data_IF_016716276550
#
_entry.id   IF_016716276550
#
_cell.length_a   1.000
_cell.length_b   1.000
_cell.length_c   1.000
_cell.angle_alpha   90.00
_cell.angle_beta   90.00
_cell.angle_gamma   90.00
#
_symmetry.space_group_name_H-M   'P 1'
#
loop_
_entity.id
_entity.type
_entity.pdbx_description
1 polymer ?
#
# COMPACT_ATOMS: atom_id res chain seq x y z
N UNK A 1 -46.78 45.97 -19.34
CA UNK A 1 -45.15 47.05 -20.16
C UNK A 1 -44.51 46.42 -19.54
N UNK A 2 -43.32 45.95 -20.50
CA UNK A 2 -41.47 45.68 -20.60
C UNK A 2 -40.89 46.45 -19.32
N UNK A 3 -39.49 46.40 -19.37
CA UNK A 3 -38.65 45.38 -19.23
C UNK A 3 -37.34 46.10 -18.79
N UNK A 4 -36.51 45.23 -18.36
CA UNK A 4 -35.46 45.06 -18.00
C UNK A 4 -34.23 46.28 -17.63
N UNK A 5 -33.28 45.92 -17.08
CA UNK A 5 -32.39 44.68 -17.03
C UNK A 5 -31.42 45.54 -15.85
N UNK A 6 -30.92 44.09 -15.30
CA UNK A 6 -29.38 43.78 -14.55
C UNK A 6 -29.08 43.14 -15.28
N UNK A 7 -27.23 43.19 -15.22
CA UNK A 7 -26.11 42.79 -15.05
C UNK A 7 -26.26 41.52 -16.19
N UNK A 8 -25.18 41.71 -17.23
CA UNK A 8 -24.47 39.96 -17.44
C UNK A 8 -23.98 39.01 -16.43
N UNK A 9 -23.25 37.93 -16.78
CA UNK A 9 -22.57 37.73 -17.10
C UNK A 9 -22.43 35.78 -16.76
N UNK A 10 -22.44 35.56 -18.10
CA UNK A 10 -21.60 34.27 -18.37
C UNK A 10 -22.22 32.36 -17.85
N UNK A 11 -22.96 32.39 -18.22
CA UNK A 11 -23.38 30.56 -17.94
C UNK A 11 -22.61 30.07 -19.30
N UNK A 12 -21.80 29.50 -19.15
CA UNK A 12 -21.25 28.29 -19.88
C UNK A 12 -22.08 27.42 -20.42
N UNK A 13 -23.30 27.31 -20.86
CA UNK A 13 -24.12 26.33 -21.83
C UNK A 13 -23.36 25.71 -22.48
N UNK A 14 -23.25 24.44 -22.90
CA UNK A 14 -23.03 23.30 -23.33
C UNK A 14 -24.05 23.12 -24.49
N UNK A 15 -23.88 23.24 -25.70
CA UNK A 15 -25.31 22.94 -26.21
C UNK A 15 -25.52 21.50 -26.43
N UNK A 16 -27.10 21.05 -25.98
CA UNK A 16 -27.74 20.08 -25.78
C UNK A 16 -28.19 19.38 -26.87
N UNK A 17 -26.88 19.00 -28.15
CA UNK A 17 -27.14 18.11 -29.60
C UNK A 17 -26.82 16.69 -29.28
N UNK A 18 -26.54 16.20 -28.15
CA UNK A 18 -26.09 14.50 -28.27
C UNK A 18 -27.72 13.96 -27.70
N UNK A 19 -28.51 13.51 -28.60
CA UNK A 19 -29.89 12.48 -28.38
C UNK A 19 -29.15 11.48 -27.92
N UNK A 20 -29.80 11.13 -26.58
CA UNK A 20 -29.67 9.84 -25.67
C UNK A 20 -30.90 9.38 -26.01
N UNK A 21 -31.27 8.55 -26.48
CA UNK A 21 -32.12 7.33 -26.50
C UNK A 21 -31.58 6.23 -25.54
N UNK A 22 -32.29 6.43 -24.34
CA UNK A 22 -33.26 4.77 -23.77
C UNK A 22 -31.83 4.50 -22.84
N UNK A 23 -32.65 4.87 -21.49
CA UNK A 23 -32.23 4.13 -20.25
C UNK A 23 -32.88 2.53 -19.97
N UNK A 24 -32.04 1.59 -20.01
CA UNK A 24 -31.39 0.29 -19.88
C UNK A 24 -30.23 -0.03 -20.05
N UNK A 25 -29.02 0.55 -19.83
CA UNK A 25 -28.14 -0.19 -19.98
C UNK A 25 -27.40 -1.25 -19.38
N UNK A 26 -28.11 -2.03 -20.16
CA UNK A 26 -27.32 -3.51 -19.62
C UNK A 26 -26.14 -4.16 -20.48
N UNK A 27 -25.06 -3.74 -19.40
CA UNK A 27 -23.78 -3.65 -20.11
C UNK A 27 -23.66 -4.83 -21.15
N UNK A 28 -23.44 -5.14 -22.11
CA UNK A 28 -23.09 -5.74 -22.99
C UNK A 28 -21.97 -7.09 -22.66
N UNK A 29 -22.36 -8.32 -22.70
CA UNK A 29 -21.31 -9.22 -22.11
C UNK A 29 -20.20 -9.03 -22.35
N UNK A 30 -19.52 -8.66 -23.39
CA UNK A 30 -17.94 -8.12 -24.00
C UNK A 30 -17.70 -7.07 -22.80
N UNK A 31 -18.68 -5.99 -22.50
CA UNK A 31 -18.20 -4.97 -21.47
C UNK A 31 -18.33 -5.49 -19.96
N UNK A 32 -19.36 -6.37 -20.01
CA UNK A 32 -19.21 -7.16 -18.55
C UNK A 32 -17.84 -7.85 -18.21
N UNK A 33 -16.95 -8.72 -19.37
CA UNK A 33 -16.09 -9.38 -19.60
C UNK A 33 -14.91 -8.50 -19.38
N UNK A 34 -15.40 -7.50 -20.04
CA UNK A 34 -13.85 -6.69 -19.85
C UNK A 34 -13.70 -5.56 -18.66
N UNK A 35 -14.80 -6.07 -17.74
CA UNK A 35 -15.00 -5.06 -16.12
C UNK A 35 -14.77 -6.19 -15.49
N UNK A 36 -14.57 -7.52 -15.67
CA UNK A 36 -14.18 -8.43 -14.72
C UNK A 36 -12.64 -8.83 -14.77
N UNK A 37 -12.63 -8.83 -16.10
CA UNK A 37 -11.26 -8.94 -16.07
C UNK A 37 -10.21 -7.92 -15.95
N UNK A 38 -10.90 -6.19 -15.49
CA UNK A 38 -10.40 -5.43 -15.07
C UNK A 38 -11.04 -5.47 -13.26
N UNK A 39 -11.32 -5.90 -12.83
CA UNK A 39 -11.76 -6.72 -11.33
C UNK A 39 -11.43 -7.20 -10.51
N UNK A 40 -10.74 -8.16 -11.69
CA UNK A 40 -9.76 -9.56 -11.44
C UNK A 40 -8.79 -9.43 -10.92
N UNK A 41 -8.58 -7.86 -10.27
CA UNK A 41 -7.32 -7.51 -9.44
C UNK A 41 -7.12 -8.10 -8.20
N UNK A 42 -6.55 -8.84 -7.98
CA UNK A 42 -5.81 -8.81 -6.77
C UNK A 42 -5.10 -7.82 -6.95
N UNK A 43 -4.68 -6.35 -6.15
CA UNK A 43 -3.32 -5.36 -6.25
C UNK A 43 -2.20 -6.18 -6.08
N UNK A 44 -1.33 -6.43 -6.64
CA UNK A 44 -0.18 -6.88 -7.04
C UNK A 44 -0.11 -8.03 -7.63
N UNK A 45 1.03 -8.83 -8.98
CA UNK A 45 2.10 -8.32 -8.91
C UNK A 45 2.13 -7.61 -10.36
N UNK A 46 3.10 -6.86 -10.84
CA UNK A 46 3.87 -6.12 -11.39
C UNK A 46 4.72 -6.91 -12.15
N UNK A 47 5.60 -7.73 -10.87
CA UNK A 47 6.81 -8.00 -11.31
C UNK A 47 6.74 -8.97 -9.87
N UNK A 48 7.21 -10.28 -10.03
CA UNK A 48 7.50 -11.70 -9.43
C UNK A 48 8.62 -11.05 -8.53
N UNK A 49 8.87 -10.87 -7.09
CA UNK A 49 9.81 -10.91 -5.83
C UNK A 49 9.49 -12.00 -4.62
N UNK A 50 10.84 -12.08 -4.12
CA UNK A 50 11.03 -12.78 -2.81
C UNK A 50 10.52 -12.19 -2.01
N UNK A 51 11.04 -11.97 -0.73
CA UNK A 51 11.48 -11.95 0.50
C UNK A 51 12.17 -12.35 1.61
N UNK A 52 13.50 -12.11 1.32
CA UNK A 52 14.60 -13.01 2.07
C UNK A 52 15.13 -12.81 3.00
N UNK A 53 15.29 -13.23 4.10
CA UNK A 53 15.86 -13.01 5.50
C UNK A 53 17.27 -13.24 5.70
N UNK A 54 18.10 -12.00 5.24
CA UNK A 54 19.77 -12.57 5.78
C UNK A 54 19.76 -12.11 7.28
N UNK A 55 19.88 -13.08 7.87
CA UNK A 55 20.00 -13.16 9.71
C UNK A 55 21.59 -12.65 10.18
N UNK A 56 22.32 -12.76 8.87
CA UNK A 56 23.82 -12.91 8.96
C UNK A 56 23.89 -10.90 9.51
N UNK A 57 23.54 -10.39 8.31
CA UNK A 57 23.32 -9.14 8.63
C UNK A 57 22.82 -7.95 8.58
N UNK A 58 21.51 -8.69 9.50
CA UNK A 58 20.37 -8.05 9.83
C UNK A 58 19.22 -7.48 9.15
N UNK A 59 18.44 -8.01 7.89
CA UNK A 59 18.16 -7.12 6.94
C UNK A 59 16.85 -8.26 6.52
N UNK A 60 15.91 -8.03 6.39
CA UNK A 60 15.25 -8.46 4.89
C UNK A 60 15.11 -8.06 4.07
N UNK A 61 15.44 -8.23 2.83
CA UNK A 61 15.98 -8.39 1.28
C UNK A 61 14.21 -8.57 0.10
N UNK A 62 13.91 -7.27 -0.78
CA UNK A 62 13.19 -7.95 -1.42
C UNK A 62 14.09 -7.81 -2.64
N UNK A 63 14.08 -9.46 -3.29
CA UNK A 63 15.23 -9.47 -4.26
C UNK A 63 13.84 -10.18 -5.75
N UNK A 64 14.12 -9.66 -6.69
CA UNK A 64 13.45 -9.39 -7.84
C UNK A 64 14.24 -10.11 -9.29
N UNK A 65 14.21 -11.18 -9.65
CA UNK A 65 15.30 -11.83 -10.24
C UNK A 65 16.65 -11.88 -9.64
N UNK A 66 17.74 -11.46 -10.03
CA UNK A 66 18.90 -11.36 -9.64
C UNK A 66 19.16 -10.22 -8.45
N UNK A 67 18.44 -9.04 -8.41
CA UNK A 67 18.89 -8.02 -7.59
C UNK A 67 17.23 -7.31 -6.31
N UNK A 68 18.40 -7.13 -5.47
CA UNK A 68 17.54 -6.49 -4.53
C UNK A 68 17.23 -5.22 -4.58
N UNK A 69 15.78 -5.14 -4.25
CA UNK A 69 15.35 -3.78 -5.15
C UNK A 69 14.49 -2.60 -3.56
N UNK A 70 14.28 -3.42 -2.65
CA UNK A 70 13.84 -2.96 -1.04
C UNK A 70 14.77 -3.65 -0.15
N UNK A 71 14.84 -3.31 0.95
CA UNK A 71 15.60 -3.56 2.49
C UNK A 71 14.93 -3.14 3.78
N UNK A 72 14.84 -3.85 4.47
CA UNK A 72 14.28 -3.40 5.90
C UNK A 72 15.38 -4.38 7.17
N UNK A 73 16.27 -3.29 7.69
CA UNK A 73 17.24 -3.49 8.34
C UNK A 73 16.65 -4.03 9.95
N UNK A 74 17.01 -4.62 10.66
CA UNK A 74 17.23 -4.58 12.25
C UNK A 74 18.43 -4.94 12.92
N UNK A 75 17.58 -4.92 13.99
CA UNK A 75 18.74 -5.68 15.25
C UNK A 75 18.28 -6.66 16.06
N UNK A 76 18.94 -7.22 16.68
CA UNK A 76 18.32 -8.21 17.59
C UNK A 76 18.57 -7.86 19.26
N UNK A 77 17.36 -8.19 19.64
CA UNK A 77 17.26 -7.38 20.79
C UNK A 77 16.88 -8.34 22.53
N UNK A 78 17.86 -9.01 22.85
CA UNK A 78 17.15 -10.37 23.89
C UNK A 78 16.98 -11.27 22.62
N UNK A 79 16.21 -12.23 23.66
CA UNK A 79 15.93 -14.01 22.71
C UNK A 79 14.92 -13.71 21.70
N UNK A 80 13.80 -12.51 22.05
CA UNK A 80 12.76 -12.72 21.05
C UNK A 80 12.07 -10.90 20.74
N UNK A 81 13.31 -10.26 20.57
CA UNK A 81 12.68 -9.19 20.14
C UNK A 81 13.40 -8.32 18.36
N UNK A 82 12.72 -7.95 17.88
CA UNK A 82 13.36 -7.21 16.72
C UNK A 82 13.03 -5.72 17.18
N UNK A 83 14.25 -4.85 16.45
CA UNK A 83 13.96 -3.43 16.53
C UNK A 83 13.92 -3.48 15.02
N UNK A 84 12.86 -2.83 14.37
CA UNK A 84 12.92 -2.70 13.04
C UNK A 84 13.33 -1.24 12.72
N UNK A 85 14.48 -0.70 12.24
CA UNK A 85 14.86 0.34 11.56
C UNK A 85 14.36 1.49 10.13
N UNK A 86 14.25 0.97 9.34
CA UNK A 86 14.06 1.89 8.42
C UNK A 86 13.73 1.11 6.72
N UNK A 87 13.11 1.33 6.44
CA UNK A 87 12.52 0.75 5.50
C UNK A 87 12.71 1.60 3.86
N UNK A 88 14.03 0.71 2.82
CA UNK A 88 14.61 1.71 2.49
C UNK A 88 13.74 0.61 0.53
N UNK A 89 13.65 1.36 -0.45
CA UNK A 89 13.02 1.06 -1.81
C UNK A 89 13.43 2.09 -3.15
N UNK A 90 14.40 1.24 -3.75
CA UNK A 90 15.08 1.53 -4.68
C UNK A 90 14.27 2.53 -5.29
N UNK A 91 14.04 3.77 -6.09
CA UNK A 91 13.39 4.97 -6.93
C UNK A 91 12.62 4.26 -7.99
N UNK A 92 13.27 3.51 -8.91
CA UNK A 92 11.99 3.08 -10.06
C UNK A 92 11.54 2.04 -9.45
N UNK A 93 11.38 1.25 -8.51
CA UNK A 93 10.43 0.15 -7.90
C UNK A 93 9.53 1.16 -6.82
N UNK A 94 9.62 2.49 -5.87
CA UNK A 94 8.72 3.47 -5.48
C UNK A 94 7.09 3.23 -6.46
N UNK A 95 5.91 3.16 -5.32
CA UNK A 95 4.30 3.29 -5.96
C UNK A 95 3.85 2.00 -6.15
N UNK A 96 4.59 0.80 -6.12
CA UNK A 96 4.38 -0.31 -6.59
C UNK A 96 3.84 -1.13 -5.41
N UNK A 97 4.08 -0.66 -4.70
CA UNK A 97 3.38 -1.88 -2.69
C UNK A 97 4.31 -2.17 -2.65
N UNK A 98 5.84 -2.12 -3.17
CA UNK A 98 7.22 -3.08 -2.30
C UNK A 98 7.36 -2.96 -1.35
N UNK A 99 7.16 -1.77 -0.33
CA UNK A 99 7.33 -1.45 0.75
C UNK A 99 6.54 -2.12 1.71
N UNK A 100 5.33 -2.22 1.37
CA UNK A 100 3.80 -2.45 1.84
C UNK A 100 4.47 -4.30 2.04
N UNK A 101 4.31 -5.00 0.73
CA UNK A 101 4.59 -6.15 0.92
C UNK A 101 5.61 -6.87 1.87
N UNK A 102 6.75 -6.12 1.88
CA UNK A 102 7.75 -6.31 2.88
C UNK A 102 7.45 -6.32 3.71
N UNK A 103 7.26 -5.49 4.37
CA UNK A 103 6.49 -4.86 6.04
C UNK A 103 5.46 -6.02 6.11
N UNK A 104 4.85 -6.73 5.83
CA UNK A 104 3.76 -7.57 5.89
C UNK A 104 4.28 -8.36 6.22
N UNK A 105 4.99 -9.04 4.90
CA UNK A 105 5.74 -10.61 5.34
C UNK A 105 6.90 -10.70 6.18
N UNK A 106 7.42 -9.27 6.30
CA UNK A 106 8.25 -8.75 7.58
C UNK A 106 7.64 -9.58 9.08
N UNK A 107 6.59 -8.73 9.15
CA UNK A 107 5.45 -8.71 10.44
C UNK A 107 4.66 -10.60 10.41
N UNK A 108 4.60 -11.11 9.58
CA UNK A 108 4.11 -12.06 9.41
C UNK A 108 5.18 -13.28 9.99
N UNK A 109 6.13 -12.76 9.15
CA UNK A 109 7.49 -13.95 9.96
C UNK A 109 8.05 -14.04 11.46
N UNK A 110 7.56 -12.66 11.59
CA UNK A 110 8.40 -12.30 13.28
C UNK A 110 6.73 -13.11 14.00
N UNK A 111 5.63 -12.96 13.48
CA UNK A 111 4.70 -13.21 14.58
C UNK A 111 4.87 -15.38 14.35
N UNK A 112 5.18 -15.86 13.18
CA UNK A 112 5.51 -17.24 12.73
C UNK A 112 6.17 -17.71 13.76
N UNK A 113 7.39 -17.19 14.13
CA UNK A 113 8.89 -16.73 14.99
C UNK A 113 8.42 -16.64 16.80
N UNK A 114 7.21 -16.45 16.35
CA UNK A 114 6.63 -16.16 18.35
C UNK A 114 7.25 -14.72 18.32
N UNK A 115 8.14 -14.11 18.04
CA UNK A 115 8.67 -13.27 18.61
C UNK A 115 8.24 -11.51 18.11
N UNK A 116 8.41 -10.57 19.20
CA UNK A 116 8.17 -8.84 19.20
C UNK A 116 9.11 -8.34 18.24
N UNK A 117 8.33 -6.79 17.91
CA UNK A 117 9.19 -5.95 17.36
C UNK A 117 9.22 -4.66 18.30
N UNK A 118 10.12 -3.90 18.57
CA UNK A 118 10.46 -2.28 18.34
C UNK A 118 10.14 -1.27 17.00
N UNK A 119 9.46 -0.87 17.21
CA UNK A 119 9.38 0.07 15.34
C UNK A 119 9.89 1.33 15.76
N UNK A 120 11.24 1.52 15.33
CA UNK A 120 11.62 2.71 14.92
C UNK A 120 11.51 3.11 13.43
N UNK A 121 10.75 2.57 12.71
CA UNK A 121 10.66 3.23 11.32
C UNK A 121 8.90 3.68 11.71
N UNK A 122 9.41 4.85 10.79
CA UNK A 122 8.17 5.41 10.66
C UNK A 122 6.74 4.98 9.82
N UNK A 123 7.54 4.01 8.60
CA UNK A 123 6.56 3.60 7.58
C UNK A 123 6.07 2.22 8.12
N UNK A 124 6.99 1.41 8.73
CA UNK A 124 6.17 0.33 9.74
C UNK A 124 5.64 0.75 10.64
N UNK A 125 5.36 2.22 11.34
CA UNK A 125 4.04 2.50 12.33
C UNK A 125 3.46 2.45 11.92
N UNK A 126 2.96 3.38 10.77
CA UNK A 126 2.18 3.88 10.10
C UNK A 126 1.21 2.55 8.99
N UNK A 127 2.22 1.58 9.01
CA UNK A 127 1.29 0.19 8.13
C UNK A 127 0.71 -0.49 9.15
N UNK A 128 1.30 -0.87 10.63
CA UNK A 128 0.96 -1.49 11.69
C UNK A 128 -0.45 -0.58 12.21
N UNK A 129 -0.59 1.09 12.43
CA UNK A 129 -1.62 1.93 12.45
C UNK A 129 -3.09 1.50 11.55
N UNK A 130 -2.75 1.23 10.18
CA UNK A 130 -3.68 0.97 9.13
C UNK A 130 -3.74 -0.86 9.58
N UNK A 131 -2.92 -1.53 9.78
CA UNK A 131 -3.35 -2.93 9.92
C UNK A 131 -3.35 -3.42 11.68
N UNK A 132 -4.48 -3.01 12.33
CA UNK A 132 -4.42 -3.32 14.05
C UNK A 132 -4.09 -4.43 14.07
N UNK A 133 -4.37 -5.70 13.00
CA UNK A 133 -3.86 -6.83 13.54
C UNK A 133 -2.64 -7.32 14.01
N UNK A 134 -1.83 -6.64 13.78
CA UNK A 134 -0.39 -6.57 13.80
C UNK A 134 0.22 -5.66 14.75
N UNK A 135 -1.00 -5.18 15.78
CA UNK A 135 -0.61 -4.23 16.72
C UNK A 135 0.32 -5.16 18.29
N UNK A 136 -0.42 -6.83 17.79
CA UNK A 136 0.10 -7.42 19.18
C UNK A 136 1.67 -7.62 18.99
N UNK A 137 2.16 -8.01 18.19
CA UNK A 137 3.90 -7.59 17.84
C UNK A 137 4.25 -6.93 18.53
N UNK A 138 4.31 -5.98 18.73
CA UNK A 138 4.47 -4.41 18.70
C UNK A 138 5.00 -4.86 20.97
N UNK A 139 6.56 -4.73 20.96
CA UNK A 139 6.60 -4.90 22.34
C UNK A 139 6.44 -3.68 23.31
N UNK A 140 4.73 -4.24 24.16
CA UNK A 140 4.77 -3.15 25.00
C UNK A 140 5.55 -2.06 26.10
N UNK A 141 6.61 -3.16 26.25
CA UNK A 141 7.61 -2.00 26.96
C UNK A 141 8.67 -1.56 26.50
N UNK A 142 8.63 -1.64 25.38
CA UNK A 142 9.63 -1.54 23.93
C UNK A 142 9.06 -1.13 22.96
N UNK A 143 8.17 0.10 23.03
CA UNK A 143 7.25 -0.18 20.97
C UNK A 143 8.05 0.57 20.81
N UNK A 144 9.24 1.54 20.72
CA UNK A 144 9.54 2.34 19.79
C UNK A 144 9.71 3.43 19.65
N UNK A 145 9.98 4.85 18.71
CA UNK A 145 9.88 6.26 18.78
C UNK A 145 8.61 6.02 18.07
N UNK A 146 7.59 6.71 18.94
CA UNK A 146 6.32 7.14 19.07
C UNK A 146 4.92 6.72 19.06
N UNK A 147 5.14 5.61 20.01
CA UNK A 147 3.49 5.12 20.67
C UNK A 147 3.43 6.12 21.68
N UNK A 148 2.97 7.28 21.80
CA UNK A 148 2.36 7.66 23.13
C UNK A 148 1.26 7.60 23.13
#
# INVERSE_FOLDING_TARGET
MTDATGAARDAFAYPDEAGHPDRTGTLSQDQSVLIDELLDEPHVPAFEFDVVNDEKTGIYEVIAGDRAIAGLPYNVAGDDRLVLLATSVFPEFRKRGVATELIRRVLDDVRAQGKTVTVMCPIVRTFIENNPEYADLVDSRHPGGGLR
#
